data_IF_090074402522
#
_entry.id   IF_090074402522
#
_cell.length_a   1.000
_cell.length_b   1.000
_cell.length_c   1.000
_cell.angle_alpha   90.00
_cell.angle_beta   90.00
_cell.angle_gamma   90.00
#
_symmetry.space_group_name_H-M   'P 1'
#
loop_
_entity.id
_entity.type
_entity.pdbx_description
1 polymer ?
#
# COMPACT_ATOMS: atom_id res chain seq x y z
N UNK A 1 17.07 -8.05 0.80
CA UNK A 1 16.67 -7.12 2.11
C UNK A 1 15.87 -6.40 2.11
N UNK A 2 14.99 -6.57 3.23
CA UNK A 2 13.33 -5.61 3.31
C UNK A 2 14.21 -4.38 4.37
N UNK A 3 13.53 -3.62 3.59
CA UNK A 3 13.33 -2.12 3.94
C UNK A 3 12.21 -1.57 4.90
N UNK A 4 12.52 -0.60 5.57
CA UNK A 4 11.73 -0.36 6.44
C UNK A 4 10.72 0.63 5.73
N UNK A 5 9.50 0.73 5.66
CA UNK A 5 8.62 2.00 4.86
C UNK A 5 7.23 2.10 5.75
N UNK A 6 6.89 3.71 5.10
CA UNK A 6 5.30 4.08 5.70
C UNK A 6 4.50 3.77 4.54
N UNK A 7 3.22 3.19 4.91
CA UNK A 7 2.24 2.91 4.04
C UNK A 7 0.95 4.03 4.32
N UNK A 8 0.69 4.78 3.75
CA UNK A 8 -0.68 5.44 3.95
C UNK A 8 -1.61 5.36 3.03
N UNK A 9 -2.79 5.75 3.57
CA UNK A 9 -4.05 4.81 3.00
C UNK A 9 -4.99 5.80 2.87
N UNK A 10 -5.52 5.99 1.75
CA UNK A 10 -6.56 7.17 1.25
C UNK A 10 -8.01 6.35 1.19
N UNK A 11 -9.25 7.30 1.33
CA UNK A 11 -10.45 6.85 1.37
C UNK A 11 -10.81 5.33 1.59
N UNK A 12 -11.18 4.62 0.23
CA UNK A 12 -12.04 3.79 0.93
C UNK A 12 -10.83 2.58 1.22
N UNK A 13 -9.62 3.02 1.06
CA UNK A 13 -8.12 2.23 1.07
C UNK A 13 -7.93 2.20 3.21
N UNK A 14 -8.31 3.55 3.43
CA UNK A 14 -8.42 3.28 4.86
C UNK A 14 -9.33 3.19 5.65
N UNK A 15 -10.34 2.83 4.98
CA UNK A 15 -11.81 2.82 5.43
C UNK A 15 -11.77 1.34 5.69
N UNK A 16 -11.11 0.78 4.63
CA UNK A 16 -11.05 -0.95 5.20
C UNK A 16 -9.69 -1.33 6.10
N UNK A 17 -8.35 -0.86 5.97
CA UNK A 17 -7.72 -0.48 6.78
C UNK A 17 -7.93 -0.45 8.13
N UNK A 18 -8.75 0.13 8.55
CA UNK A 18 -8.84 0.73 9.80
C UNK A 18 -8.18 1.92 10.20
N UNK A 19 -6.93 2.34 9.45
CA UNK A 19 -5.60 2.93 9.66
C UNK A 19 -5.28 4.25 8.71
N UNK A 20 -4.80 4.96 9.49
CA UNK A 20 -4.46 6.16 8.11
C UNK A 20 -3.35 6.13 7.67
N UNK A 21 -2.23 5.66 8.63
CA UNK A 21 -0.62 5.22 8.47
C UNK A 21 -0.44 4.04 8.88
N UNK A 22 0.78 3.03 8.64
CA UNK A 22 1.29 2.14 9.38
C UNK A 22 2.92 1.81 8.97
N UNK A 23 3.78 1.48 9.52
CA UNK A 23 5.03 1.24 9.61
C UNK A 23 5.34 -0.40 9.02
N UNK A 24 5.59 -0.86 8.59
CA UNK A 24 5.97 -1.85 7.43
C UNK A 24 7.26 -2.21 7.12
N UNK A 25 8.09 -3.68 6.91
CA UNK A 25 9.22 -3.70 6.87
C UNK A 25 8.96 -5.08 5.36
N UNK A 26 9.53 -4.45 3.79
CA UNK A 26 9.24 -4.71 2.56
C UNK A 26 10.61 -4.73 1.88
N UNK A 27 10.30 -5.79 0.99
CA UNK A 27 11.72 -5.92 0.05
C UNK A 27 11.03 -5.38 -1.01
N UNK A 28 10.04 -5.42 -1.92
CA UNK A 28 9.23 -5.16 -2.65
C UNK A 28 8.01 -4.57 -2.64
N UNK A 29 7.18 -3.45 -3.66
CA UNK A 29 5.93 -3.24 -3.38
C UNK A 29 4.87 -4.38 -3.64
N UNK A 30 5.27 -5.69 -4.11
CA UNK A 30 4.33 -6.65 -4.27
C UNK A 30 4.61 -7.23 -2.76
N UNK A 31 5.55 -7.27 -2.22
CA UNK A 31 5.65 -7.86 -0.86
C UNK A 31 5.00 -7.30 0.11
N UNK A 32 5.20 -6.05 0.54
CA UNK A 32 4.30 -4.86 1.00
C UNK A 32 3.32 -5.17 0.95
N UNK A 33 2.41 -5.20 -0.11
CA UNK A 33 0.93 -5.31 -0.74
C UNK A 33 0.59 -6.40 -0.38
N UNK A 34 1.69 -7.69 -0.32
CA UNK A 34 0.80 -9.21 0.41
C UNK A 34 0.64 -8.95 1.51
N UNK A 35 1.66 -8.76 2.46
CA UNK A 35 2.00 -8.50 3.97
C UNK A 35 0.83 -7.05 4.52
N UNK A 36 0.30 -6.18 3.73
CA UNK A 36 -1.22 -5.37 4.24
C UNK A 36 -2.44 -6.10 4.15
N UNK A 37 -2.08 -6.76 2.55
CA UNK A 37 -3.79 -7.73 2.70
C UNK A 37 -3.95 -9.12 3.89
N UNK A 38 -2.81 -9.98 4.05
CA UNK A 38 -2.97 -10.89 4.89
C UNK A 38 -2.92 -10.18 6.33
N UNK A 39 -2.50 -9.18 6.78
CA UNK A 39 -2.83 -8.71 7.83
C UNK A 39 -4.57 -7.71 8.27
N UNK A 40 -4.54 -6.98 7.57
CA UNK A 40 -6.04 -6.63 7.72
C UNK A 40 -6.97 -6.92 6.82
N UNK A 41 -6.77 -8.34 5.98
CA UNK A 41 -7.64 -9.41 5.40
C UNK A 41 -8.68 -9.11 4.46
N UNK A 42 -9.51 -9.93 3.90
CA UNK A 42 -10.31 -10.24 2.79
C UNK A 42 -11.04 -8.46 2.32
N UNK A 43 -11.12 -7.42 3.26
CA UNK A 43 -11.94 -6.62 2.72
C UNK A 43 -10.50 -5.04 2.15
N UNK A 44 -9.85 -5.62 3.06
CA UNK A 44 -8.40 -4.69 2.16
C UNK A 44 -7.77 -5.46 0.87
N UNK A 45 -7.85 -6.47 0.86
CA UNK A 45 -7.38 -7.33 -0.22
C UNK A 45 -8.06 -6.68 -1.42
N UNK A 46 -9.63 -6.98 -1.30
CA UNK A 46 -10.22 -6.19 -2.79
C UNK A 46 -9.88 -5.26 -2.99
N UNK A 47 -9.67 -4.36 -1.96
CA UNK A 47 -9.82 -2.68 -2.47
C UNK A 47 -8.41 -2.41 -3.12
N UNK A 48 -7.41 -3.63 -2.34
CA UNK A 48 -6.09 -3.17 -3.03
C UNK A 48 -5.65 -3.86 -4.38
N UNK A 49 -6.68 -4.42 -4.98
CA UNK A 49 -6.73 -4.82 -6.56
C UNK A 49 -7.04 -3.75 -7.65
N UNK A 50 -7.80 -2.63 -6.92
CA UNK A 50 -8.76 -1.83 -7.40
C UNK A 50 -7.60 -0.46 -7.30
N UNK A 51 -6.67 -0.44 -6.63
CA UNK A 51 -5.87 0.36 -6.20
C UNK A 51 -4.34 0.83 -6.60
N UNK A 52 -4.07 2.13 -6.83
CA UNK A 52 -2.74 2.87 -7.54
C UNK A 52 -2.06 2.63 -6.25
N UNK A 53 -0.80 2.69 -6.67
CA UNK A 53 0.52 2.83 -5.52
C UNK A 53 1.02 3.97 -5.88
N UNK A 54 1.57 4.58 -5.13
CA UNK A 54 2.34 5.78 -5.54
C UNK A 54 3.62 5.20 -4.29
N UNK A 55 5.00 5.21 -4.92
CA UNK A 55 6.33 5.05 -3.97
C UNK A 55 6.92 6.89 -3.94
N UNK A 56 7.17 7.05 -2.56
CA UNK A 56 7.57 8.43 -2.75
C UNK A 56 7.08 9.76 -3.71
N UNK A 57 5.23 9.45 -3.60
CA UNK A 57 4.42 10.81 -4.56
C UNK A 57 5.01 9.90 -5.95
N UNK A 58 5.51 8.86 -6.54
CA UNK A 58 5.73 8.66 -7.91
C UNK A 58 5.32 7.30 -7.99
N UNK A 59 4.18 7.16 -9.30
CA UNK A 59 3.25 6.09 -9.57
C UNK A 59 3.97 4.87 -9.52
N UNK A 60 3.88 4.06 -8.99
CA UNK A 60 4.66 2.68 -9.29
C UNK A 60 3.55 1.37 -9.57
N UNK A 61 3.82 0.96 -10.62
CA UNK A 61 2.99 -0.15 -11.59
C UNK A 61 3.84 -1.29 -11.40
N UNK A 62 5.37 -0.97 -11.17
CA UNK A 62 6.20 -2.34 -11.32
C UNK A 62 5.71 -3.30 -9.58
N UNK A 63 5.42 -4.06 -9.23
CA UNK A 63 5.53 -4.94 -8.69
C UNK A 63 6.46 -5.94 -7.91
N UNK A 64 7.17 -5.77 -8.73
CA UNK A 64 8.79 -5.88 -8.45
C UNK A 64 10.04 -4.81 -7.98
N UNK A 65 9.21 -3.42 -7.94
CA UNK A 65 10.00 -2.30 -7.73
C UNK A 65 10.52 -2.52 -6.12
N UNK A 66 11.45 -2.20 -6.10
CA UNK A 66 12.38 -2.32 -5.11
C UNK A 66 12.13 -1.47 -3.61
N UNK A 67 11.89 -1.30 -2.70
CA UNK A 67 11.80 -0.19 -1.54
C UNK A 67 12.71 -0.25 -0.70
N UNK A 68 12.91 1.20 -1.08
CA UNK A 68 14.67 1.62 -0.10
C UNK A 68 13.73 2.07 1.44
N UNK A 69 14.92 1.90 2.76
CA UNK A 69 14.98 2.42 3.84
C UNK A 69 13.88 4.00 3.58
N UNK A 70 12.96 3.92 4.71
CA UNK A 70 12.13 5.53 4.63
C UNK A 70 11.00 5.82 3.49
N UNK A 71 10.73 4.77 2.79
CA UNK A 71 9.97 5.30 1.29
C UNK A 71 8.48 5.29 2.20
N UNK A 72 8.16 6.46 1.38
CA UNK A 72 6.57 6.67 1.74
C UNK A 72 5.43 5.87 0.62
N UNK A 73 4.84 4.71 1.14
CA UNK A 73 3.50 4.25 -0.16
C UNK A 73 2.48 4.84 -0.13
N UNK A 74 2.21 5.16 -0.87
CA UNK A 74 0.58 5.66 -0.62
C UNK A 74 -0.48 4.92 -1.52
N UNK A 75 -1.47 4.24 -0.88
CA UNK A 75 -2.54 3.20 -1.15
C UNK A 75 -3.81 4.41 -1.50
N UNK A 76 -3.90 4.66 -3.18
CA UNK A 76 -4.53 5.39 -3.56
C UNK A 76 -5.99 4.37 -4.46
N UNK A 77 -6.81 3.92 -3.58
CA UNK A 77 -8.46 3.77 -4.47
C UNK A 77 -8.58 4.40 -5.44
N UNK A 78 -9.23 3.78 -6.43
CA UNK A 78 -9.76 4.68 -7.40
C UNK A 78 -10.96 5.87 -7.33
N UNK A 79 -11.13 6.98 -7.43
CA UNK A 79 -11.83 8.00 -7.43
C UNK A 79 -13.30 7.05 -7.10
N UNK A 80 -14.15 6.74 -5.87
CA UNK A 80 -15.09 6.38 -6.08
C UNK A 80 -16.16 7.65 -5.83
N UNK A 81 -16.09 8.56 -7.19
CA UNK A 81 -17.15 9.89 -7.14
C UNK A 81 -18.61 9.49 -7.62
N UNK A 82 -18.74 9.49 -6.27
CA UNK A 82 -20.41 9.45 -6.37
C UNK A 82 -21.06 10.67 -6.79
#
# INVERSE_FOLDING_TARGET
MSSAVTVRYFAGARAAAGVETEDRTAATLADLVRQIADAHGPRLEKVLTACSFLVDGQQARDPGLALAPGTVVDVLPPFAGG
#
